data_IF_087443690131
#
_entry.id   IF_087443690131
#
_cell.length_a   1.000
_cell.length_b   1.000
_cell.length_c   1.000
_cell.angle_alpha   90.00
_cell.angle_beta   90.00
_cell.angle_gamma   90.00
#
_symmetry.space_group_name_H-M   'P 1'
#
loop_
_entity.id
_entity.type
_entity.pdbx_description
1 polymer ?
#
# COMPACT_ATOMS: atom_id res chain seq x y z
N UNK A 1 43.99 -7.77 -20.39
CA UNK A 1 44.73 -6.68 -19.59
C UNK A 1 43.91 -5.38 -19.96
N UNK A 2 43.46 -4.75 -18.65
CA UNK A 2 42.51 -3.42 -18.54
C UNK A 2 43.58 -2.33 -18.72
N UNK A 3 43.38 -0.95 -19.96
CA UNK A 3 43.45 0.30 -19.66
C UNK A 3 42.55 1.25 -20.33
N UNK A 4 41.28 1.90 -19.78
CA UNK A 4 40.84 3.18 -19.14
C UNK A 4 41.95 4.05 -19.69
N UNK A 5 41.11 5.52 -20.16
CA UNK A 5 41.33 6.39 -20.14
C UNK A 5 39.90 7.16 -20.26
N UNK A 6 39.61 7.78 -18.43
CA UNK A 6 40.19 9.19 -17.90
C UNK A 6 39.18 10.54 -19.17
N UNK A 7 38.56 10.66 -17.74
CA UNK A 7 37.61 12.27 -18.19
C UNK A 7 37.83 12.48 -16.71
N UNK A 8 38.29 13.44 -16.27
CA UNK A 8 38.29 14.16 -14.83
C UNK A 8 37.79 15.54 -14.96
N UNK A 9 36.49 15.27 -14.30
CA UNK A 9 36.25 16.82 -14.11
C UNK A 9 36.29 17.15 -12.59
N UNK A 10 36.66 17.84 -12.12
CA UNK A 10 37.34 18.26 -10.52
C UNK A 10 37.13 20.03 -10.65
N UNK A 11 35.55 20.34 -9.86
CA UNK A 11 35.24 21.42 -8.98
C UNK A 11 34.40 21.02 -8.16
N UNK A 12 34.29 21.00 -7.00
CA UNK A 12 34.24 21.50 -6.32
C UNK A 12 33.29 22.13 -5.26
N UNK A 13 32.51 21.38 -4.45
CA UNK A 13 31.95 21.61 -3.61
C UNK A 13 31.99 20.63 -2.15
N UNK A 14 32.45 21.77 -1.28
CA UNK A 14 32.75 21.13 0.08
C UNK A 14 31.46 21.36 0.62
N UNK A 15 30.76 21.04 1.17
CA UNK A 15 29.31 20.83 2.57
C UNK A 15 30.32 19.92 3.61
N UNK A 16 30.17 20.76 4.78
CA UNK A 16 30.72 20.60 5.77
C UNK A 16 29.57 20.20 6.70
N UNK A 17 29.36 19.27 7.03
CA UNK A 17 29.05 18.21 8.14
C UNK A 17 27.74 18.69 8.84
N UNK A 18 26.63 18.26 9.04
CA UNK A 18 25.39 18.11 9.66
C UNK A 18 25.45 16.62 10.31
N UNK A 19 25.91 16.15 11.00
CA UNK A 19 25.16 14.58 11.98
C UNK A 19 24.54 14.41 11.47
N UNK A 20 24.83 12.52 11.53
CA UNK A 20 22.85 11.91 10.88
C UNK A 20 23.31 11.16 10.29
N UNK A 21 24.39 10.01 10.62
CA UNK A 21 24.97 8.27 10.08
C UNK A 21 23.19 7.51 10.64
N UNK A 22 22.71 7.59 10.01
CA UNK A 22 21.46 6.28 9.77
C UNK A 22 21.02 5.97 8.37
N UNK A 23 21.31 4.85 7.32
CA UNK A 23 21.06 4.82 6.64
C UNK A 23 20.35 3.96 7.04
N UNK A 24 18.79 4.59 7.31
CA UNK A 24 17.50 3.75 7.60
C UNK A 24 17.40 2.87 6.90
N UNK A 25 17.83 1.48 7.77
CA UNK A 25 17.72 0.00 7.28
C UNK A 25 16.29 0.31 6.15
N UNK A 26 16.75 -0.14 4.83
CA UNK A 26 15.50 -0.60 4.06
C UNK A 26 14.98 -1.69 4.87
N UNK A 27 14.25 -2.17 5.39
CA UNK A 27 14.10 -2.80 6.25
C UNK A 27 13.19 -4.05 4.74
N UNK A 28 13.78 -5.34 4.54
CA UNK A 28 13.70 -5.86 3.64
C UNK A 28 12.09 -5.90 3.90
N UNK A 29 11.23 -5.04 3.43
CA UNK A 29 10.31 -5.81 3.50
C UNK A 29 9.35 -6.75 3.08
N UNK A 30 9.01 -8.20 3.57
CA UNK A 30 9.00 -8.85 2.99
C UNK A 30 7.45 -8.67 2.26
N UNK A 31 7.21 -8.89 0.79
CA UNK A 31 6.97 -7.93 -0.21
C UNK A 31 5.32 -8.82 0.17
N UNK A 32 4.33 -8.35 0.67
CA UNK A 32 2.74 -8.91 0.85
C UNK A 32 2.79 -8.92 -0.58
N UNK A 33 1.95 -9.99 -0.99
CA UNK A 33 0.94 -10.34 -2.69
C UNK A 33 -0.10 -9.04 -1.91
N UNK A 34 -0.45 -8.42 -2.61
CA UNK A 34 -1.44 -7.35 -2.76
C UNK A 34 -2.79 -8.37 -3.89
N UNK A 35 -3.60 -8.07 -3.31
CA UNK A 35 -4.91 -8.71 -4.44
C UNK A 35 -5.54 -7.53 -4.98
N UNK A 36 -6.03 -7.51 -5.76
CA UNK A 36 -6.88 -6.39 -6.51
C UNK A 36 -8.55 -6.83 -6.57
N UNK A 37 -9.77 -6.38 -6.21
CA UNK A 37 -11.21 -6.77 -6.83
C UNK A 37 -11.93 -5.51 -6.83
N UNK A 38 -12.60 -5.62 -7.83
CA UNK A 38 -13.75 -4.55 -8.40
C UNK A 38 -15.04 -5.21 -7.94
N UNK A 39 -15.82 -4.40 -7.07
CA UNK A 39 -16.85 -4.99 -6.70
C UNK A 39 -17.89 -3.92 -5.95
N UNK A 40 -18.89 -3.90 -5.53
CA UNK A 40 -20.21 -3.12 -5.26
C UNK A 40 -20.19 -3.31 -3.27
N UNK A 41 -19.89 -2.13 -2.81
CA UNK A 41 -20.18 -2.34 -1.33
C UNK A 41 -21.58 -2.24 -1.32
N UNK A 42 -21.20 -3.33 0.36
CA UNK A 42 -22.79 -3.99 0.54
C UNK A 42 -22.92 -3.12 2.02
N UNK A 43 -22.09 -2.35 2.50
CA UNK A 43 -22.51 -2.09 3.89
C UNK A 43 -21.30 -2.33 5.11
N UNK A 44 -21.38 -1.78 6.48
CA UNK A 44 -20.54 -1.99 7.16
C UNK A 44 -20.89 -3.33 8.23
N UNK A 45 -20.36 -4.41 8.48
CA UNK A 45 -20.88 -5.05 9.20
C UNK A 45 -20.46 -4.95 11.05
N UNK A 46 -19.74 -3.86 10.91
CA UNK A 46 -18.95 -3.53 11.93
C UNK A 46 -17.79 -2.44 11.86
N UNK A 47 -17.53 -1.48 12.73
CA UNK A 47 -16.62 -0.13 12.40
C UNK A 47 -15.54 -0.28 11.50
N UNK A 48 -15.16 -1.43 11.53
CA UNK A 48 -14.19 -2.03 11.09
C UNK A 48 -14.09 -3.03 9.65
N UNK A 49 -14.78 -3.84 9.95
CA UNK A 49 -15.21 -4.74 8.96
C UNK A 49 -16.39 -4.09 7.76
N UNK A 50 -16.05 -4.33 6.95
CA UNK A 50 -17.27 -4.14 5.91
C UNK A 50 -17.79 -4.72 4.74
N UNK A 51 -18.66 -5.36 3.67
CA UNK A 51 -18.95 -6.50 2.91
C UNK A 51 -18.76 -5.46 1.60
N UNK A 52 -18.75 -6.56 0.59
CA UNK A 52 -18.71 -5.88 -0.85
C UNK A 52 -19.08 -7.35 -1.79
N UNK A 53 -19.82 -7.18 -2.87
CA UNK A 53 -20.51 -8.08 -3.38
C UNK A 53 -19.36 -7.85 -4.75
N UNK A 54 -18.66 -9.28 -5.13
CA UNK A 54 -18.30 -9.64 -6.36
C UNK A 54 -18.78 -10.55 -7.32
N UNK A 55 -19.38 -10.37 -8.12
CA UNK A 55 -20.34 -11.38 -9.09
C UNK A 55 -21.74 -11.90 -8.46
N UNK A 56 -21.39 -13.29 -8.02
CA UNK A 56 -22.54 -13.88 -7.23
C UNK A 56 -21.97 -13.77 -5.71
N UNK A 57 -20.67 -13.25 -5.27
CA UNK A 57 -20.11 -14.02 -3.94
C UNK A 57 -20.05 -12.73 -3.04
N UNK A 58 -20.04 -12.72 -1.75
CA UNK A 58 -19.30 -11.74 -1.03
C UNK A 58 -18.62 -12.22 -0.54
N UNK A 59 -17.72 -10.63 0.03
CA UNK A 59 -16.18 -10.66 0.69
C UNK A 59 -16.55 -10.00 2.14
N UNK A 60 -15.69 -10.22 2.72
CA UNK A 60 -15.73 -9.44 4.07
C UNK A 60 -13.99 -9.08 4.25
N UNK A 61 -14.20 -7.53 3.72
CA UNK A 61 -12.67 -6.60 3.93
C UNK A 61 -12.83 -5.36 5.53
N UNK A 62 -11.44 -5.66 6.08
CA UNK A 62 -11.50 -4.99 6.76
C UNK A 62 -10.73 -3.50 6.76
N UNK A 63 -10.85 -2.52 7.27
CA UNK A 63 -10.08 -1.21 7.36
C UNK A 63 -10.53 -0.54 8.48
N UNK A 64 -9.24 -0.23 9.42
CA UNK A 64 -9.68 1.16 9.90
C UNK A 64 -9.57 2.44 9.73
N UNK A 65 -9.81 2.71 8.48
CA UNK A 65 -9.40 3.91 8.09
C UNK A 65 -10.89 4.69 7.74
N UNK A 66 -10.94 5.47 9.24
CA UNK A 66 -12.78 6.39 9.30
C UNK A 66 -13.02 6.83 8.00
N UNK A 67 -11.44 7.74 7.10
CA UNK A 67 -12.23 8.50 5.71
C UNK A 67 -13.42 7.14 4.86
N UNK A 68 -12.56 6.23 4.80
CA UNK A 68 -13.84 5.08 4.08
C UNK A 68 -14.75 5.01 4.47
N UNK A 69 -15.26 5.11 6.04
CA UNK A 69 -16.45 4.70 6.76
C UNK A 69 -17.27 5.91 6.20
N UNK A 70 -16.54 7.27 5.74
CA UNK A 70 -17.60 8.27 5.70
C UNK A 70 -18.02 9.24 3.69
N UNK A 71 -17.11 7.62 3.46
CA UNK A 71 -17.05 8.29 1.75
C UNK A 71 -17.38 7.06 0.74
N UNK A 72 -17.31 5.90 1.29
CA UNK A 72 -17.96 4.49 0.88
C UNK A 72 -19.70 4.64 1.04
N UNK A 73 -20.22 4.55 -0.65
CA UNK A 73 -21.80 4.61 -0.50
C UNK A 73 -22.06 3.49 -1.08
N UNK A 74 -23.17 2.92 -0.30
CA UNK A 74 -24.18 1.49 -0.29
C UNK A 74 -24.26 1.55 -1.92
N UNK A 75 -24.07 0.65 -2.27
CA UNK A 75 -24.37 0.06 -4.01
C UNK A 75 -23.59 0.34 -5.06
N UNK A 76 -22.50 1.35 -4.74
CA UNK A 76 -21.32 2.07 -5.59
C UNK A 76 -20.07 0.52 -5.55
N UNK A 77 -19.99 0.74 -6.82
CA UNK A 77 -18.70 -0.07 -6.94
C UNK A 77 -17.27 0.46 -7.07
N UNK A 78 -16.50 0.04 -6.38
CA UNK A 78 -14.84 0.39 -6.25
C UNK A 78 -13.79 -0.26 -6.59
N UNK A 79 -12.55 -0.51 -6.91
CA UNK A 79 -11.55 -1.17 -6.41
C UNK A 79 -11.19 -1.40 -5.07
N UNK A 80 -11.06 -2.75 -5.07
CA UNK A 80 -10.26 -2.55 -3.44
C UNK A 80 -8.58 -3.59 -3.45
N UNK A 81 -8.00 -2.60 -2.94
CA UNK A 81 -6.38 -3.17 -2.78
C UNK A 81 -6.15 -3.98 -1.77
N UNK A 82 -6.42 -5.40 -1.24
CA UNK A 82 -5.68 -5.80 -0.14
C UNK A 82 -5.19 -6.94 0.12
N UNK A 83 -4.21 -7.26 1.38
CA UNK A 83 -3.91 -8.32 1.05
C UNK A 83 -4.33 -9.09 2.15
N UNK A 84 -4.07 -10.95 2.33
CA UNK A 84 -4.55 -11.57 3.01
C UNK A 84 -3.49 -11.63 4.61
N UNK A 85 -3.84 -11.89 5.48
CA UNK A 85 -3.13 -11.54 6.89
C UNK A 85 -2.49 -13.10 7.42
N UNK A 86 -2.12 -13.24 8.76
CA UNK A 86 -1.55 -14.84 8.96
C UNK A 86 -2.99 -15.18 9.70
N UNK A 87 -3.94 -14.66 9.98
CA UNK A 87 -5.39 -14.88 10.61
C UNK A 87 -6.33 -14.79 9.58
N UNK A 88 -5.52 -15.12 8.16
CA UNK A 88 -7.20 -14.92 6.63
C UNK A 88 -7.87 -13.68 6.51
N UNK A 89 -7.62 -12.95 7.42
CA UNK A 89 -8.21 -11.69 7.31
C UNK A 89 -7.87 -10.70 6.15
N UNK A 90 -8.80 -10.58 5.41
CA UNK A 90 -8.81 -9.62 3.97
C UNK A 90 -8.58 -7.69 3.89
N UNK A 91 -7.23 -7.22 4.92
CA UNK A 91 -6.69 -6.32 5.14
C UNK A 91 -6.42 -5.16 3.75
N UNK A 92 -7.06 -4.21 3.96
CA UNK A 92 -7.63 -2.84 2.88
C UNK A 92 -5.77 -2.13 2.83
N UNK A 93 -5.21 -1.93 2.07
CA UNK A 93 -4.42 -1.11 1.07
C UNK A 93 -4.87 0.41 0.75
N UNK A 94 -5.77 0.06 0.02
CA UNK A 94 -6.61 1.02 -0.96
C UNK A 94 -7.56 1.00 -1.19
N UNK A 95 -8.36 1.87 -1.61
CA UNK A 95 -9.74 1.87 -2.41
C UNK A 95 -9.97 2.75 -3.63
N UNK A 96 -9.98 2.43 -4.82
CA UNK A 96 -10.38 3.57 -5.24
C UNK A 96 -11.92 3.30 -5.94
N UNK A 97 -12.36 4.57 -6.44
CA UNK A 97 -13.44 4.85 -6.86
C UNK A 97 -13.40 4.32 -8.64
#
# INVERSE_FOLDING_TARGET
>A
MKKLIAGVLAAGLVFTTVAGVHPEKADATKKRKIYHVKGKFNGYADPTFFEIKVGKKYKVLMSNNGWYRKHLKEGRTYTYFYYKDKYGQLKVVKINK
#
